data_IF_768352849485
#
_entry.id   IF_768352849485
#
_cell.length_a   1.000
_cell.length_b   1.000
_cell.length_c   1.000
_cell.angle_alpha   90.00
_cell.angle_beta   90.00
_cell.angle_gamma   90.00
#
_symmetry.space_group_name_H-M   'P 1'
#
loop_
_entity.id
_entity.type
_entity.pdbx_description
1 polymer ?
#
# COMPACT_ATOMS: atom_id res chain seq x y z
N UNK A 1 -16.26 -4.75 -0.66
CA UNK A 1 -15.12 -3.88 0.34
C UNK A 1 -14.48 -2.91 0.43
N UNK A 2 -13.79 -3.23 -1.16
CA UNK A 2 -13.26 -1.88 -1.87
C UNK A 2 -14.25 -0.74 -1.49
N UNK A 3 -15.28 -0.60 -2.02
CA UNK A 3 -16.47 0.55 -2.19
C UNK A 3 -16.49 0.92 -0.73
N UNK A 4 -16.91 -0.07 0.23
CA UNK A 4 -16.55 0.55 1.79
C UNK A 4 -15.62 1.67 2.16
N UNK A 5 -14.44 1.28 1.52
CA UNK A 5 -13.32 1.83 2.03
C UNK A 5 -13.17 3.13 1.33
N UNK A 6 -13.78 3.28 -0.15
CA UNK A 6 -13.29 4.41 -0.70
C UNK A 6 -14.66 5.29 -0.07
N UNK A 7 -15.72 4.57 0.27
CA UNK A 7 -16.87 5.18 0.60
C UNK A 7 -16.86 5.78 1.81
N UNK A 8 -16.12 5.41 2.75
CA UNK A 8 -15.59 6.07 3.71
C UNK A 8 -14.53 7.36 4.27
N UNK A 9 -13.38 6.75 3.24
CA UNK A 9 -12.25 8.41 2.69
C UNK A 9 -13.09 9.33 2.14
N UNK A 10 -14.33 8.98 1.40
CA UNK A 10 -15.12 10.16 0.43
C UNK A 10 -16.80 10.45 1.80
N UNK A 11 -16.78 9.78 2.62
CA UNK A 11 -17.77 10.25 3.75
C UNK A 11 -16.83 11.44 4.70
N UNK A 12 -15.21 11.17 4.78
CA UNK A 12 -14.67 11.77 5.80
C UNK A 12 -14.49 13.01 5.21
N UNK A 13 -13.85 13.11 3.86
CA UNK A 13 -14.11 14.05 3.14
C UNK A 13 -15.10 15.22 2.81
N UNK A 14 -15.82 14.57 2.45
CA UNK A 14 -17.33 15.71 2.67
C UNK A 14 -18.09 16.62 3.79
N UNK A 15 -17.70 15.58 4.47
CA UNK A 15 -18.39 16.05 6.05
C UNK A 15 -16.69 16.98 6.92
N UNK A 16 -16.10 16.60 6.28
CA UNK A 16 -14.27 17.69 6.78
C UNK A 16 -15.11 19.11 6.25
N UNK A 17 -15.24 18.93 4.82
CA UNK A 17 -15.28 20.57 3.64
C UNK A 17 -17.08 21.44 4.17
N UNK A 18 -17.99 19.96 4.50
CA UNK A 18 -19.44 20.75 5.14
C UNK A 18 -19.37 21.43 6.18
N UNK A 19 -18.56 20.23 7.24
CA UNK A 19 -18.62 20.71 8.74
C UNK A 19 -17.29 21.82 9.52
N UNK A 20 -16.53 21.18 8.37
CA UNK A 20 -15.06 21.75 9.02
C UNK A 20 -15.18 23.11 8.96
N UNK A 21 -14.93 23.86 10.24
CA UNK A 21 -14.30 25.31 10.28
C UNK A 21 -13.08 25.69 9.54
N UNK A 22 -13.51 26.34 8.74
CA UNK A 22 -11.65 27.05 8.20
C UNK A 22 -10.72 27.77 9.32
N UNK A 23 -11.23 27.41 10.39
CA UNK A 23 -10.45 27.92 11.52
C UNK A 23 -8.70 27.12 12.00
N UNK A 24 -8.58 25.88 10.68
CA UNK A 24 -7.29 25.05 11.27
C UNK A 24 -6.54 25.62 10.16
N UNK A 25 -6.60 26.00 9.59
CA UNK A 25 -5.55 26.46 8.15
C UNK A 25 -4.94 27.71 8.50
N UNK A 26 -4.26 27.97 9.88
CA UNK A 26 -3.17 28.87 10.26
C UNK A 26 -1.79 28.73 9.14
N UNK A 27 -1.30 29.02 7.93
CA UNK A 27 -0.01 28.91 7.56
C UNK A 27 1.40 28.61 8.78
N UNK A 28 1.43 27.07 9.14
CA UNK A 28 2.45 27.28 9.56
C UNK A 28 3.85 27.87 8.63
N UNK A 29 4.33 28.79 9.00
CA UNK A 29 5.48 29.37 8.71
C UNK A 29 6.47 28.52 8.92
N UNK A 30 6.94 27.70 7.86
CA UNK A 30 7.97 27.04 8.75
C UNK A 30 8.96 27.66 9.15
N UNK A 31 8.82 28.03 10.77
CA UNK A 31 9.58 29.07 11.35
C UNK A 31 11.08 28.31 11.73
N UNK A 32 11.70 26.90 11.72
CA UNK A 32 12.97 26.73 11.89
C UNK A 32 13.31 25.94 10.57
N UNK A 33 14.22 26.41 9.73
CA UNK A 33 14.55 24.92 8.73
C UNK A 33 15.09 24.05 9.86
N UNK A 34 14.20 23.29 9.18
CA UNK A 34 14.59 21.48 10.10
C UNK A 34 15.99 21.62 9.55
N UNK A 35 16.47 21.29 10.52
CA UNK A 35 18.19 21.33 11.24
C UNK A 35 18.81 20.37 9.83
N UNK A 36 18.27 19.38 9.85
CA UNK A 36 18.92 18.46 8.99
C UNK A 36 16.95 18.63 7.72
N UNK A 37 17.14 19.05 6.52
CA UNK A 37 15.96 19.19 5.87
C UNK A 37 15.77 17.89 4.75
N UNK A 38 16.94 17.44 4.71
CA UNK A 38 16.79 15.90 3.48
C UNK A 38 16.42 14.70 4.98
N UNK A 39 16.86 15.08 5.65
CA UNK A 39 16.43 14.11 7.48
C UNK A 39 15.01 13.70 7.52
N UNK A 40 14.58 15.10 7.67
CA UNK A 40 12.90 15.47 7.85
C UNK A 40 11.93 14.46 6.53
N UNK A 41 12.61 15.27 5.55
CA UNK A 41 12.39 14.82 3.85
C UNK A 41 12.28 13.10 3.88
N UNK A 42 13.49 12.13 4.03
CA UNK A 42 13.78 10.99 4.52
C UNK A 42 13.17 10.02 5.24
N UNK A 43 12.41 11.01 6.32
CA UNK A 43 12.26 10.35 7.50
C UNK A 43 10.38 10.14 7.23
N UNK A 44 9.74 11.67 6.33
CA UNK A 44 8.45 11.48 6.09
C UNK A 44 8.33 10.49 4.84
N UNK A 45 8.88 10.48 3.87
CA UNK A 45 8.88 9.32 2.51
C UNK A 45 8.56 8.02 2.95
N UNK A 46 9.40 7.53 3.94
CA UNK A 46 8.66 6.14 4.45
C UNK A 46 7.61 5.67 4.65
N UNK A 47 7.02 6.34 5.56
CA UNK A 47 5.47 6.41 5.92
C UNK A 47 4.28 6.40 4.59
N UNK A 48 4.54 7.53 3.62
CA UNK A 48 4.55 7.83 2.58
C UNK A 48 4.31 6.75 1.55
N UNK A 49 5.52 6.01 1.07
CA UNK A 49 6.16 4.85 0.45
C UNK A 49 5.35 3.88 0.88
N UNK A 50 5.01 3.50 2.23
CA UNK A 50 4.11 2.70 2.54
C UNK A 50 2.54 2.63 2.06
N UNK A 51 2.20 3.92 2.57
CA UNK A 51 0.24 4.14 2.52
C UNK A 51 0.24 3.98 0.61
N UNK A 52 1.33 4.25 -0.28
CA UNK A 52 1.18 3.44 -1.80
C UNK A 52 1.22 2.60 -1.88
N UNK A 53 2.02 1.22 -1.31
CA UNK A 53 1.96 0.14 -1.30
C UNK A 53 1.00 -1.05 -1.61
N UNK A 54 1.59 -1.63 -2.37
CA UNK A 54 0.09 -2.83 -3.32
C UNK A 54 0.08 -2.77 -4.79
N UNK A 55 0.15 -1.67 -5.60
CA UNK A 55 0.44 -1.69 -6.96
C UNK A 55 1.27 -2.65 -7.07
N UNK A 56 1.84 -3.86 -6.44
CA UNK A 56 2.72 -4.54 -7.40
C UNK A 56 2.25 -6.17 -6.70
N UNK A 57 1.38 -5.83 -6.87
CA UNK A 57 0.03 -7.03 -6.99
C UNK A 57 -0.69 -7.40 -8.36
N UNK A 58 -0.85 -6.03 -9.07
CA UNK A 58 -1.15 -6.05 -10.47
C UNK A 58 -0.14 -7.29 -11.14
N UNK A 59 1.28 -7.35 -11.38
CA UNK A 59 1.88 -7.83 -11.91
C UNK A 59 1.80 -9.16 -11.27
N UNK A 60 1.68 -10.06 -10.17
CA UNK A 60 1.16 -11.28 -9.53
C UNK A 60 0.17 -11.65 -10.41
N UNK A 61 -0.72 -10.79 -10.62
CA UNK A 61 -1.96 -11.35 -11.01
C UNK A 61 -1.93 -11.26 -12.52
N UNK A 62 -0.96 -11.03 -13.44
CA UNK A 62 -1.20 -10.85 -14.73
C UNK A 62 -1.57 -11.91 -15.63
N UNK A 63 -1.34 -12.95 -15.12
CA UNK A 63 -1.79 -14.24 -16.01
C UNK A 63 -3.27 -14.55 -15.85
N UNK A 64 -3.78 -14.18 -15.25
CA UNK A 64 -5.58 -14.23 -15.22
C UNK A 64 -6.56 -12.62 -15.34
N UNK A 65 -5.68 -11.87 -16.06
CA UNK A 65 -6.03 -10.63 -16.42
C UNK A 65 -6.25 -10.23 -17.72
N UNK A 66 -7.70 -10.39 -18.57
CA UNK A 66 -8.09 -10.15 -19.70
C UNK A 66 -6.99 -9.40 -20.33
N UNK A 67 -6.05 -9.46 -21.19
CA UNK A 67 -5.69 -8.45 -21.93
C UNK A 67 -4.38 -7.50 -20.96
N UNK A 68 -3.63 -8.45 -20.42
CA UNK A 68 -2.72 -8.17 -19.63
C UNK A 68 -1.78 -6.56 -20.26
N UNK A 69 -1.49 -6.72 -21.43
CA UNK A 69 -0.49 -5.96 -22.20
C UNK A 69 -1.27 -4.17 -22.20
N UNK A 70 -2.61 -4.27 -21.93
CA UNK A 70 -3.42 -3.09 -22.02
C UNK A 70 -3.97 -3.18 -20.42
N UNK A 71 -4.35 -3.93 -19.75
CA UNK A 71 -5.02 -3.36 -19.16
C UNK A 71 -4.22 -3.53 -17.63
N UNK A 72 -3.04 -3.90 -17.60
CA UNK A 72 -2.69 -3.84 -16.35
C UNK A 72 -1.68 -2.38 -16.04
N UNK A 73 -1.00 -1.96 -17.28
CA UNK A 73 -0.61 -0.58 -17.55
C UNK A 73 -1.47 0.64 -16.92
N UNK A 74 -3.08 0.47 -17.25
CA UNK A 74 -4.30 1.23 -17.26
C UNK A 74 -4.67 1.02 -16.02
N UNK A 75 -4.59 0.17 -15.67
CA UNK A 75 -4.99 -0.10 -14.13
C UNK A 75 -3.88 0.66 -13.34
N UNK A 76 -2.60 0.53 -13.23
CA UNK A 76 -1.58 0.95 -12.62
C UNK A 76 -1.95 2.32 -12.78
N UNK A 77 -1.62 3.29 -13.57
CA UNK A 77 -1.74 4.51 -14.08
C UNK A 77 -3.55 5.46 -13.62
N UNK A 78 -4.16 4.86 -13.76
CA UNK A 78 -5.56 5.21 -13.41
C UNK A 78 -5.97 5.27 -12.32
N UNK A 79 -5.58 3.85 -11.68
CA UNK A 79 -5.68 3.53 -10.19
C UNK A 79 -4.48 4.42 -9.12
N UNK A 80 -3.23 4.44 -9.52
CA UNK A 80 -2.56 5.14 -8.55
C UNK A 80 -3.20 6.36 -9.24
N UNK A 81 -3.60 7.32 -9.68
CA UNK A 81 -4.07 8.70 -9.56
C UNK A 81 -4.89 8.91 -9.01
N UNK A 82 -5.81 7.83 -8.48
CA UNK A 82 -7.43 7.70 -8.23
C UNK A 82 -6.76 8.01 -6.42
N UNK A 83 -5.57 6.97 -6.35
CA UNK A 83 -5.25 7.09 -5.06
C UNK A 83 -4.71 8.00 -4.32
N UNK A 84 -4.13 8.03 -5.28
CA UNK A 84 -3.14 10.06 -4.99
C UNK A 84 -4.25 11.40 -4.71
N UNK A 85 -5.12 11.00 -5.78
CA UNK A 85 -6.18 12.28 -5.18
C UNK A 85 -6.76 12.48 -4.38
N UNK A 86 -7.24 10.87 -4.07
CA UNK A 86 -7.94 10.46 -2.13
C UNK A 86 -7.00 10.74 -0.86
N UNK A 87 -5.51 10.19 -1.11
CA UNK A 87 -5.18 10.30 -0.05
C UNK A 87 -4.35 12.03 0.08
N UNK A 88 -4.25 13.05 -0.94
CA UNK A 88 -4.04 14.38 -1.32
C UNK A 88 -5.50 15.14 -0.35
N UNK A 89 -6.39 14.80 -0.96
CA UNK A 89 -7.65 15.16 -0.49
C UNK A 89 -8.04 15.40 1.00
N UNK A 90 -8.05 13.66 1.53
CA UNK A 90 -8.08 13.24 3.06
C UNK A 90 -7.06 14.14 4.32
N UNK A 91 -5.80 14.34 3.10
CA UNK A 91 -4.64 14.46 4.50
C UNK A 91 -5.13 16.20 4.45
N UNK A 92 -5.63 16.91 3.26
CA UNK A 92 -6.14 18.46 3.02
C UNK A 92 -7.09 18.52 4.45
N UNK A 93 -8.21 17.36 4.03
CA UNK A 93 -9.22 17.64 4.84
C UNK A 93 -9.08 17.32 6.70
N UNK A 94 -7.59 16.58 6.76
CA UNK A 94 -7.23 16.47 8.21
C UNK A 94 -6.38 17.42 9.07
N UNK A 95 -6.17 18.05 7.80
CA UNK A 95 -5.44 19.61 8.60
C UNK A 95 -6.24 20.88 8.43
N UNK A 96 -7.33 20.72 7.50
CA UNK A 96 -8.45 21.82 8.02
C UNK A 96 -8.89 21.21 9.03
N UNK A 97 -9.36 19.91 9.49
CA UNK A 97 -10.21 20.07 10.82
C UNK A 97 -9.11 19.48 11.95
N UNK A 98 -7.95 19.22 11.88
CA UNK A 98 -7.23 19.36 12.89
C UNK A 98 -6.28 20.42 13.41
N UNK A 99 -5.61 20.86 12.23
CA UNK A 99 -4.33 21.40 11.90
C UNK A 99 -3.27 20.80 12.33
N UNK A 100 -2.02 21.16 11.91
CA UNK A 100 -1.15 20.55 11.64
C UNK A 100 -0.47 19.52 13.34
N UNK A 101 -0.71 20.33 14.36
CA UNK A 101 -0.09 20.31 15.42
C UNK A 101 -0.69 18.42 15.85
N UNK A 102 -2.06 18.94 15.71
CA UNK A 102 -2.69 17.42 16.33
C UNK A 102 -2.79 16.27 15.54
N UNK A 103 -2.62 16.61 14.16
CA UNK A 103 -2.36 15.78 13.41
C UNK A 103 -1.23 15.11 13.61
N UNK A 104 -0.05 15.37 14.08
CA UNK A 104 1.19 15.41 14.24
C UNK A 104 1.41 13.93 15.48
N UNK A 105 0.57 14.64 16.63
CA UNK A 105 0.35 13.91 17.75
C UNK A 105 -0.43 12.70 17.73
N UNK A 106 -1.97 12.36 16.69
CA UNK A 106 -2.91 11.36 16.85
C UNK A 106 -2.05 10.48 16.01
N UNK A 107 -2.41 9.25 16.96
CA UNK A 107 -2.59 8.09 16.85
C UNK A 107 -3.45 7.46 15.74
N UNK A 108 -4.90 8.32 15.90
CA UNK A 108 -5.89 7.92 14.82
C UNK A 108 -6.67 9.19 14.27
N UNK A 109 -5.57 9.62 13.37
CA UNK A 109 -6.06 10.68 12.90
C UNK A 109 -8.00 11.19 12.21
N UNK A 110 -7.90 9.83 11.87
CA UNK A 110 -9.57 9.35 11.22
C UNK A 110 -10.79 9.70 12.38
N UNK A 111 -9.98 9.07 13.39
CA UNK A 111 -10.96 9.20 14.56
C UNK A 111 -11.34 10.42 14.94
N UNK A 112 -10.21 10.88 15.62
CA UNK A 112 -10.02 12.42 16.42
C UNK A 112 -10.42 13.26 15.21
N UNK A 113 -10.69 13.39 14.09
CA UNK A 113 -11.34 14.19 12.85
C UNK A 113 -12.83 14.27 12.93
N UNK A 114 -13.56 12.51 12.79
CA UNK A 114 -14.72 12.46 13.06
C UNK A 114 -15.21 12.96 14.50
N UNK A 115 -14.64 12.80 15.57
CA UNK A 115 -15.17 13.74 16.89
C UNK A 115 -15.48 15.21 17.22
N UNK A 116 -14.76 15.50 16.02
CA UNK A 116 -14.69 16.82 16.14
C UNK A 116 -15.88 17.60 15.13
N UNK A 117 -16.08 16.78 14.38
CA UNK A 117 -17.09 16.89 13.12
C UNK A 117 -18.89 16.90 13.85
N UNK A 118 -18.74 15.42 14.11
CA UNK A 118 -19.70 14.87 14.74
C UNK A 118 -20.02 14.06 15.67
N UNK A 119 -19.04 14.07 16.60
CA UNK A 119 -18.66 13.57 17.78
C UNK A 119 -18.36 12.48 17.91
N UNK A 120 -18.53 11.65 19.30
CA UNK A 120 -18.18 10.25 19.76
C UNK A 120 -18.88 9.13 19.33
N UNK A 121 -19.94 9.21 18.97
CA UNK A 121 -21.19 8.43 18.33
C UNK A 121 -20.43 8.13 16.42
N UNK A 122 -20.23 9.47 16.01
CA UNK A 122 -19.77 9.31 14.73
C UNK A 122 -18.22 8.75 14.56
N UNK A 123 -17.46 8.82 15.17
CA UNK A 123 -16.08 8.69 15.30
C UNK A 123 -15.97 6.86 15.80
N UNK A 124 -16.98 6.28 16.50
CA UNK A 124 -17.23 4.90 16.35
C UNK A 124 -17.58 4.31 15.14
N UNK A 125 -18.73 4.75 14.23
CA UNK A 125 -18.76 4.04 12.91
C UNK A 125 -17.88 3.87 12.29
N UNK A 126 -16.63 5.32 12.18
CA UNK A 126 -15.88 5.32 11.54
C UNK A 126 -14.34 4.29 11.79
N UNK A 127 -14.28 4.36 12.89
CA UNK A 127 -13.54 3.54 13.84
C UNK A 127 -13.96 1.68 13.17
N UNK A 128 -15.07 1.26 13.63
CA UNK A 128 -15.86 0.04 12.82
C UNK A 128 -15.17 0.13 11.56
N UNK A 129 -15.79 1.25 10.70
CA UNK A 129 -15.42 0.78 9.06
C UNK A 129 -13.97 0.51 9.13
N UNK A 130 -13.32 1.44 9.55
CA UNK A 130 -11.83 1.01 9.52
C UNK A 130 -11.52 -0.07 9.69
N UNK A 131 -11.63 -1.09 10.66
CA UNK A 131 -11.53 -2.23 11.48
C UNK A 131 -11.86 -3.23 10.40
N UNK A 132 -13.20 -2.82 9.81
CA UNK A 132 -13.74 -3.99 8.59
C UNK A 132 -12.84 -3.76 7.21
N UNK A 133 -12.09 -2.78 6.95
CA UNK A 133 -11.40 -2.65 5.97
C UNK A 133 -10.16 -3.25 6.23
N UNK A 134 -9.58 -2.79 7.35
CA UNK A 134 -8.24 -3.74 7.49
C UNK A 134 -8.36 -4.91 7.66
N UNK A 135 -9.29 -5.86 8.44
CA UNK A 135 -9.76 -7.31 8.12
C UNK A 135 -10.27 -7.48 6.43
N UNK A 136 -10.52 -6.99 5.36
CA UNK A 136 -10.94 -7.44 4.03
C UNK A 136 -9.01 -6.79 3.66
N UNK A 137 -8.49 -5.88 3.95
CA UNK A 137 -7.10 -6.40 3.39
C UNK A 137 -6.02 -7.31 3.79
N UNK A 138 -7.18 -7.70 4.96
CA UNK A 138 -5.57 -8.75 5.63
C UNK A 138 -5.97 -10.22 4.63
N UNK A 139 -7.71 -10.49 4.73
CA UNK A 139 -7.92 -11.64 3.84
C UNK A 139 -7.18 -11.33 2.31
N UNK A 140 -7.58 -10.61 1.99
CA UNK A 140 -6.79 -10.63 0.73
C UNK A 140 -5.39 -10.93 0.39
N UNK A 141 -4.45 -10.39 1.13
CA UNK A 141 -3.15 -10.89 1.88
C UNK A 141 -3.33 -12.23 2.27
N UNK A 142 -3.94 -12.67 2.68
CA UNK A 142 -4.04 -14.22 2.99
C UNK A 142 -4.43 -14.90 1.77
N UNK A 143 -5.09 -14.63 1.05
CA UNK A 143 -5.36 -15.06 -0.41
C UNK A 143 -4.18 -15.55 -1.57
N UNK A 144 -3.80 -14.27 -1.65
CA UNK A 144 -2.30 -14.15 -2.39
C UNK A 144 -1.36 -14.33 -1.98
N UNK A 145 -0.91 -13.90 -0.99
CA UNK A 145 0.53 -14.44 -0.63
C UNK A 145 0.76 -15.77 -0.43
N UNK A 146 0.37 -16.68 -0.43
CA UNK A 146 0.67 -18.01 -0.20
C UNK A 146 1.16 -18.68 -1.68
N UNK A 147 0.48 -17.40 -2.78
CA UNK A 147 1.06 -18.17 -3.78
C UNK A 147 2.43 -17.97 -4.36
N UNK A 148 2.95 -17.16 -3.98
CA UNK A 148 4.38 -16.96 -4.06
C UNK A 148 5.21 -17.83 -3.38
N UNK A 149 5.58 -18.81 -2.40
CA UNK A 149 5.94 -19.90 -1.46
C UNK A 149 5.48 -21.09 -2.32
N UNK A 150 4.29 -21.23 -2.83
CA UNK A 150 3.95 -22.32 -3.48
C UNK A 150 4.90 -22.60 -4.78
N UNK A 151 5.10 -21.26 -5.44
CA UNK A 151 5.56 -20.91 -6.91
C UNK A 151 7.06 -21.74 -6.80
N UNK A 152 7.58 -20.84 -5.63
CA UNK A 152 8.95 -21.33 -5.61
C UNK A 152 8.97 -23.00 -5.37
N UNK A 153 8.48 -23.40 -4.36
CA UNK A 153 8.28 -25.08 -4.02
C UNK A 153 8.47 -25.96 -5.50
N UNK A 154 6.89 -25.66 -6.16
CA UNK A 154 7.37 -26.37 -7.47
C UNK A 154 8.41 -25.76 -8.19
N UNK A 155 9.11 -24.73 -8.53
CA UNK A 155 9.97 -24.56 -9.01
C UNK A 155 11.75 -25.06 -8.49
N UNK A 156 11.84 -25.53 -7.24
CA UNK A 156 12.73 -26.32 -6.50
C UNK A 156 12.91 -25.57 -5.22
N UNK A 157 12.97 -24.00 -5.58
CA UNK A 157 13.76 -23.20 -4.85
C UNK A 157 13.52 -22.66 -3.45
N UNK A 158 12.22 -23.83 -2.85
CA UNK A 158 11.48 -23.49 -1.64
C UNK A 158 11.38 -25.38 -1.09
N UNK A 159 10.80 -24.81 0.41
CA UNK A 159 10.31 -25.99 1.30
C UNK A 159 9.52 -26.86 0.68
N UNK A 160 9.50 -28.09 -0.24
CA UNK A 160 8.70 -29.18 -0.77
C UNK A 160 7.88 -29.33 -0.01
N UNK A 161 7.40 -29.02 1.51
CA UNK A 161 5.71 -29.04 1.90
C UNK A 161 4.61 -27.43 1.65
N UNK A 162 5.49 -27.01 1.17
CA UNK A 162 4.72 -25.57 0.50
C UNK A 162 3.62 -25.62 -0.77
N UNK A 163 4.78 -26.73 -1.98
CA UNK A 163 3.48 -27.11 -2.96
C UNK A 163 2.70 -28.23 -2.52
N UNK A 164 2.35 -28.35 -1.38
CA UNK A 164 1.25 -29.11 -1.46
C UNK A 164 -0.15 -28.76 -1.24
N UNK A 165 -0.92 -29.44 -2.47
CA UNK A 165 -2.54 -28.46 -2.43
C UNK A 165 -3.29 -29.47 -1.92
N UNK A 166 -4.47 -28.84 -1.18
CA UNK A 166 -5.43 -29.80 -0.43
C UNK A 166 -6.27 -30.25 -1.18
N UNK A 167 -6.72 -31.56 -0.98
CA UNK A 167 -7.65 -32.19 -1.93
C UNK A 167 -9.23 -31.54 -2.67
N UNK A 168 -9.20 -31.30 -1.26
CA UNK A 168 -10.98 -30.76 -1.60
C UNK A 168 -11.13 -29.25 -1.83
N UNK A 169 -10.33 -28.56 -1.26
CA UNK A 169 -10.37 -27.25 -1.43
C UNK A 169 -9.51 -26.44 -2.59
N UNK A 170 -8.61 -27.45 -3.04
CA UNK A 170 -7.44 -26.82 -4.26
C UNK A 170 -6.60 -25.51 -3.71
N UNK A 171 -6.35 -25.75 -2.71
CA UNK A 171 -5.97 -24.22 -2.21
C UNK A 171 -4.10 -25.09 -1.86
N UNK A 172 -3.41 -24.05 -1.69
CA UNK A 172 -2.18 -24.60 -1.40
C UNK A 172 -1.72 -24.39 0.05
N UNK A 173 -1.97 -25.55 0.78
CA UNK A 173 -2.37 -25.44 2.23
C UNK A 173 -0.97 -25.61 3.27
N UNK A 174 -0.05 -26.27 2.46
CA UNK A 174 1.27 -26.38 2.98
C UNK A 174 2.00 -24.82 3.03
N UNK A 175 1.59 -24.05 2.18
CA UNK A 175 2.43 -22.26 1.75
C UNK A 175 1.53 -21.31 2.76
N UNK A 176 -0.14 -21.62 3.06
CA UNK A 176 -0.96 -21.59 3.60
C UNK A 176 -0.36 -21.09 5.16
N UNK A 177 -0.56 -22.20 5.62
CA UNK A 177 0.46 -23.02 7.16
C UNK A 177 1.29 -21.77 7.12
N UNK A 178 2.63 -22.62 6.50
CA UNK A 178 4.13 -21.55 6.32
C UNK A 178 3.97 -19.99 7.01
N UNK A 179 2.82 -19.43 5.85
CA UNK A 179 2.81 -18.11 5.49
C UNK A 179 1.78 -17.66 7.41
N UNK A 180 0.83 -18.26 7.66
CA UNK A 180 -0.25 -18.23 8.88
C UNK A 180 1.40 -18.40 10.29
N UNK A 181 2.22 -19.09 10.08
CA UNK A 181 3.15 -19.58 11.62
C UNK A 181 4.17 -18.57 11.49
N UNK A 182 4.76 -18.18 10.76
CA UNK A 182 5.38 -16.62 10.60
C UNK A 182 4.56 -15.34 10.79
N UNK A 183 3.28 -15.26 10.02
CA UNK A 183 2.95 -14.11 10.63
C UNK A 183 2.87 -14.25 12.27
N UNK A 184 2.30 -15.31 12.78
CA UNK A 184 2.14 -15.57 13.74
C UNK A 184 3.35 -15.11 14.94
N UNK A 185 4.50 -15.68 14.76
CA UNK A 185 6.11 -15.43 15.00
C UNK A 185 6.11 -14.06 15.18
N UNK A 186 6.06 -13.48 14.04
CA UNK A 186 5.94 -12.16 13.64
C UNK A 186 5.57 -11.32 14.72
N UNK A 187 4.12 -11.37 14.83
CA UNK A 187 3.45 -10.99 15.89
C UNK A 187 3.66 -10.89 17.33
N UNK A 188 4.73 -12.17 17.67
CA UNK A 188 5.20 -12.49 18.78
C UNK A 188 6.21 -11.69 19.08
N UNK A 189 6.76 -11.48 18.47
CA UNK A 189 8.28 -11.06 18.89
C UNK A 189 8.75 -9.08 18.11
N UNK A 190 8.07 -8.72 17.28
CA UNK A 190 8.52 -7.52 16.94
C UNK A 190 6.59 -6.70 17.61
N UNK A 191 7.26 -4.91 17.44
CA UNK A 191 6.13 -4.21 17.29
C UNK A 191 5.52 -3.80 15.94
N UNK A 192 4.19 -2.97 15.96
CA UNK A 192 3.83 -3.08 14.46
C UNK A 192 4.70 -1.51 13.74
N UNK A 193 5.53 -0.84 14.10
CA UNK A 193 6.08 -0.32 13.96
C UNK A 193 7.38 -0.73 13.11
N UNK A 194 8.17 -1.54 13.80
CA UNK A 194 9.45 -2.23 13.59
C UNK A 194 8.58 -2.96 12.42
N UNK A 195 8.21 -3.98 12.57
CA UNK A 195 7.73 -4.86 11.28
C UNK A 195 7.39 -4.30 9.92
N UNK A 196 6.81 -3.32 9.99
CA UNK A 196 6.37 -1.70 8.85
C UNK A 196 6.96 -1.63 8.25
N UNK A 197 8.18 -0.37 9.30
CA UNK A 197 9.71 -0.28 8.23
C UNK A 197 10.43 -1.38 8.35
N UNK A 198 10.46 -2.14 8.48
CA UNK A 198 11.59 -3.21 7.52
C UNK A 198 11.27 -3.65 6.69
N UNK A 199 9.48 -4.10 6.11
CA UNK A 199 8.71 -4.73 5.41
C UNK A 199 8.95 -3.67 4.44
N UNK A 200 8.78 -2.05 4.22
CA UNK A 200 8.53 -1.27 3.52
C UNK A 200 9.98 -1.15 2.67
N UNK A 201 10.88 -0.97 3.21
CA UNK A 201 12.19 -0.94 3.37
C UNK A 201 13.21 -2.15 2.59
N UNK A 202 12.33 -3.31 3.15
CA UNK A 202 12.51 -4.65 2.10
C UNK A 202 11.72 -4.53 0.52
N UNK A 203 10.48 -3.78 0.71
CA UNK A 203 9.67 -4.20 -0.38
C UNK A 203 10.66 -3.59 -1.69
N UNK A 204 10.74 -1.48 -1.24
CA UNK A 204 11.42 -0.75 -1.82
C UNK A 204 12.54 -0.89 -2.61
N UNK A 205 13.35 -1.99 -1.93
CA UNK A 205 14.75 -2.42 -2.56
C UNK A 205 14.67 -3.12 -3.30
N UNK A 206 13.63 -4.50 -3.26
CA UNK A 206 13.50 -5.34 -4.37
C UNK A 206 13.43 -4.97 -5.48
N UNK A 207 11.88 -3.72 -5.04
CA UNK A 207 11.40 -2.86 -6.52
C UNK A 207 12.59 -2.37 -7.01
N UNK A 208 13.36 -1.60 -6.64
CA UNK A 208 14.64 -0.98 -7.06
C UNK A 208 15.59 -2.08 -7.84
N UNK A 209 16.00 -3.07 -7.47
CA UNK A 209 16.85 -3.84 -7.63
C UNK A 209 15.72 -4.52 -9.34
N UNK A 210 14.31 -4.74 -8.81
CA UNK A 210 13.66 -5.01 -10.28
C UNK A 210 13.72 -3.92 -11.38
N UNK A 211 13.78 -2.85 -10.92
CA UNK A 211 13.74 -1.61 -12.29
C UNK A 211 15.23 -1.94 -12.39
N UNK A 212 16.56 -2.13 -11.99
CA UNK A 212 17.63 -2.40 -12.37
C UNK A 212 18.03 -3.47 -13.04
N UNK A 213 17.43 -5.00 -12.88
CA UNK A 213 16.85 -6.00 -13.87
C UNK A 213 16.25 -5.46 -15.09
N UNK A 214 15.20 -4.91 -15.14
CA UNK A 214 14.71 -4.59 -16.04
C UNK A 214 15.79 -3.80 -17.24
N UNK A 215 16.16 -2.58 -16.66
CA UNK A 215 17.22 -2.11 -17.67
C UNK A 215 18.46 -3.24 -17.89
N UNK A 216 18.89 -4.09 -16.51
CA UNK A 216 19.63 -5.04 -17.67
C UNK A 216 19.10 -5.94 -18.63
N UNK A 217 18.12 -6.40 -18.46
CA UNK A 217 17.12 -7.46 -19.44
C UNK A 217 17.35 -6.68 -20.89
N UNK A 218 17.26 -5.26 -21.31
CA UNK A 218 16.89 -4.80 -21.83
C UNK A 218 17.93 -4.65 -22.72
N UNK A 219 19.49 -4.96 -22.23
CA UNK A 219 20.51 -5.08 -23.24
C UNK A 219 20.57 -6.00 -23.25
N UNK A 220 20.60 -7.18 -22.45
CA UNK A 220 20.79 -8.95 -22.26
C UNK A 220 20.20 -9.43 -23.70
N UNK A 221 18.62 -9.06 -23.25
CA UNK A 221 17.78 -10.03 -24.23
C UNK A 221 16.98 -8.96 -25.09
N UNK A 222 17.15 -8.22 -25.91
CA UNK A 222 16.33 -7.48 -26.56
C UNK A 222 15.35 -7.66 -27.41
N UNK A 223 15.32 -9.30 -28.57
CA UNK A 223 14.47 -9.75 -28.41
C UNK A 223 13.71 -10.12 -27.85
N UNK A 224 13.33 -10.76 -26.86
CA UNK A 224 12.34 -10.95 -26.14
C UNK A 224 11.06 -10.07 -26.88
N UNK A 225 10.02 -10.72 -26.69
CA UNK A 225 8.74 -10.52 -27.32
C UNK A 225 7.80 -9.76 -25.83
N UNK A 226 7.47 -8.65 -26.06
CA UNK A 226 7.77 -7.34 -24.78
C UNK A 226 5.73 -6.79 -25.07
N UNK A 227 4.44 -7.62 -24.42
CA UNK A 227 3.77 -7.23 -24.83
C UNK A 227 3.15 -5.66 -24.45
N UNK A 228 4.05 -4.73 -23.48
CA UNK A 228 4.34 -3.57 -23.15
C UNK A 228 5.53 -3.01 -23.10
N UNK A 229 5.61 -1.95 -23.43
CA UNK A 229 7.23 -1.09 -23.25
C UNK A 229 6.83 0.53 -22.43
N UNK A 230 7.63 0.34 -21.32
CA UNK A 230 7.35 1.55 -20.70
C UNK A 230 7.94 2.26 -21.16
N UNK A 231 7.38 4.37 -21.44
CA UNK A 231 7.77 5.23 -21.81
C UNK A 231 8.55 5.81 -20.91
N UNK A 232 9.40 6.49 -21.44
CA UNK A 232 10.80 7.46 -20.73
C UNK A 232 12.54 6.90 -21.18
N UNK A 233 13.10 7.05 -20.47
CA UNK A 233 14.21 6.44 -20.04
C UNK A 233 14.57 4.88 -20.36
N UNK A 234 13.85 4.28 -20.10
CA UNK A 234 13.63 2.90 -19.96
C UNK A 234 13.81 2.73 -21.34
N UNK A 235 13.25 3.44 -22.40
CA UNK A 235 13.61 3.06 -23.64
C UNK A 235 14.66 3.09 -24.42
N UNK A 236 15.69 3.94 -23.69
CA UNK A 236 17.05 4.42 -24.12
C UNK A 236 18.28 3.50 -24.06
N UNK A 237 17.71 2.42 -23.82
CA UNK A 237 18.76 1.62 -23.39
C UNK A 237 18.98 0.73 -24.83
N UNK A 238 18.29 1.17 -25.89
CA UNK A 238 18.62 0.76 -27.46
C UNK A 238 19.43 1.67 -28.02
N UNK A 239 20.40 2.82 -27.48
CA UNK A 239 21.06 3.40 -28.44
C UNK A 239 22.55 2.82 -27.84
#
# INVERSE_FOLDING_TARGET
>A
MTSLKVGAVVAIVILGITLGKLSGIHPVLITSPAQDSIGAILMAIVPAMAAYNGFQTLGQLGGEISNPGRNIPRAAILGSLLVISLYVLINWTYFHILGFSRVAQSQYVASDAMVLLIGNSGAKWITVAMIVSAFGSLHANFLTGPRIPFAMARDGHFFAFAKRIHSVFHTPSGAVIFQGCVAILLVLTGTYQELYSFVIFAIWLFLALTAVALIRLRTKEPDLPRPFRVWGYFQIAMM
#
